data_IF_970180347363
#
_entry.id   IF_970180347363
#
_cell.length_a   1.000
_cell.length_b   1.000
_cell.length_c   1.000
_cell.angle_alpha   90.00
_cell.angle_beta   90.00
_cell.angle_gamma   90.00
#
_symmetry.space_group_name_H-M   'P 1'
#
loop_
_entity.id
_entity.type
_entity.pdbx_description
1 polymer ?
#
# COMPACT_ATOMS: atom_id res chain seq x y z
N UNK A 1 -36.31 3.02 -9.23
CA UNK A 1 -36.62 3.68 -7.97
C UNK A 1 -37.12 3.92 -7.06
N UNK A 2 -38.41 3.07 -7.27
CA UNK A 2 -39.07 2.81 -6.13
C UNK A 2 -38.72 2.04 -4.51
N UNK A 3 -37.86 0.92 -5.06
CA UNK A 3 -36.41 0.82 -3.79
C UNK A 3 -36.09 1.57 -3.31
N UNK A 4 -35.27 1.98 -3.35
CA UNK A 4 -34.24 3.33 -2.74
C UNK A 4 -34.59 4.20 -1.94
N UNK A 5 -36.67 4.91 -2.30
CA UNK A 5 -37.23 5.60 -1.49
C UNK A 5 -37.47 4.65 -0.12
N UNK A 6 -37.46 3.14 0.14
CA UNK A 6 -37.97 2.44 0.86
C UNK A 6 -36.85 1.89 1.71
N UNK A 7 -35.34 1.85 1.41
CA UNK A 7 -34.37 1.65 1.64
C UNK A 7 -34.72 2.46 3.10
N UNK A 8 -34.45 0.92 4.47
CA UNK A 8 -34.04 1.66 5.90
C UNK A 8 -33.22 2.16 6.18
N UNK A 9 -32.50 2.05 5.73
CA UNK A 9 -30.89 2.59 6.23
C UNK A 9 -30.13 3.95 5.32
N UNK A 10 -30.99 4.63 4.23
CA UNK A 10 -31.08 5.59 3.72
C UNK A 10 -30.47 6.94 4.79
N UNK A 11 -31.53 7.05 5.89
CA UNK A 11 -31.52 8.32 7.18
C UNK A 11 -30.12 8.16 7.43
N UNK A 12 -29.01 7.37 7.41
CA UNK A 12 -27.58 7.08 7.69
C UNK A 12 -26.79 6.49 6.90
N UNK A 13 -26.91 6.38 5.82
CA UNK A 13 -25.90 5.65 4.39
C UNK A 13 -24.94 6.89 3.86
N UNK A 14 -25.23 7.63 4.40
CA UNK A 14 -23.96 9.05 4.29
C UNK A 14 -22.77 8.93 5.12
N UNK A 15 -23.49 8.48 6.29
CA UNK A 15 -22.25 8.10 7.58
C UNK A 15 -21.58 6.52 7.41
N UNK A 16 -22.27 5.86 7.84
CA UNK A 16 -22.43 4.40 7.89
C UNK A 16 -23.66 3.34 7.03
N UNK A 17 -22.79 2.23 6.58
CA UNK A 17 -23.81 1.08 6.47
C UNK A 17 -23.03 -0.08 7.33
N UNK A 18 -23.87 -0.90 7.56
CA UNK A 18 -23.67 -2.48 8.04
C UNK A 18 -24.34 -3.31 8.00
N UNK A 19 -23.79 -4.30 7.60
CA UNK A 19 -24.49 -5.17 7.41
C UNK A 19 -23.89 -6.74 8.05
N UNK A 20 -24.53 -7.11 9.26
CA UNK A 20 -23.87 -7.86 10.21
C UNK A 20 -23.89 -9.56 10.40
N UNK A 21 -24.64 -9.41 8.91
CA UNK A 21 -25.17 -10.99 8.13
C UNK A 21 -24.28 -11.60 7.26
N UNK A 22 -23.44 -10.37 6.82
CA UNK A 22 -22.48 -10.94 5.94
C UNK A 22 -21.17 -11.22 6.87
N UNK A 23 -20.87 -11.20 7.83
CA UNK A 23 -19.59 -11.80 8.92
C UNK A 23 -19.61 -12.83 8.61
N UNK A 24 -18.29 -13.19 8.40
CA UNK A 24 -17.34 -14.29 8.04
C UNK A 24 -16.59 -14.55 9.34
N UNK A 25 -15.52 -15.67 9.68
CA UNK A 25 -14.71 -15.99 9.96
C UNK A 25 -13.08 -15.34 9.84
N UNK A 26 -13.49 -14.92 8.62
CA UNK A 26 -11.90 -14.19 8.12
C UNK A 26 -12.13 -12.44 6.83
N UNK A 27 -12.00 -11.49 8.28
CA UNK A 27 -12.05 -10.08 8.14
C UNK A 27 -11.31 -9.55 7.40
N UNK A 28 -10.99 -8.48 6.34
CA UNK A 28 -10.53 -7.31 6.22
C UNK A 28 -10.60 -6.21 6.21
N UNK A 29 -10.09 -5.46 7.40
CA UNK A 29 -10.05 -3.95 7.33
C UNK A 29 -9.45 -2.77 6.47
N UNK A 30 -9.71 -1.87 5.58
CA UNK A 30 -8.87 -1.49 4.49
C UNK A 30 -9.62 0.27 4.48
N UNK A 31 -8.65 1.09 4.31
CA UNK A 31 -9.12 2.42 3.54
C UNK A 31 -9.61 2.65 2.42
N UNK A 32 -10.47 3.19 1.93
CA UNK A 32 -10.38 3.85 0.52
C UNK A 32 -10.81 4.87 0.50
N UNK A 33 -10.19 5.76 -0.48
CA UNK A 33 -10.54 6.87 -1.00
C UNK A 33 -11.48 6.53 -2.00
N UNK A 34 -12.51 7.20 -2.27
CA UNK A 34 -13.77 7.34 -3.16
C UNK A 34 -13.72 8.83 -3.91
N UNK A 35 -14.62 9.11 -4.70
CA UNK A 35 -14.72 10.53 -5.40
C UNK A 35 -14.60 11.26 -4.98
N UNK A 36 -13.79 12.71 -4.90
CA UNK A 36 -13.77 13.41 -4.28
C UNK A 36 -13.16 13.64 -3.00
N UNK A 37 -12.06 12.67 -3.10
CA UNK A 37 -11.22 12.64 -1.88
C UNK A 37 -11.73 12.15 0.17
N UNK A 38 -12.74 12.04 -0.51
CA UNK A 38 -13.67 11.20 0.74
C UNK A 38 -13.02 9.85 1.01
N UNK A 39 -13.00 9.79 2.50
CA UNK A 39 -12.17 8.60 3.30
C UNK A 39 -13.38 7.57 3.97
N UNK A 40 -13.10 6.51 3.39
CA UNK A 40 -13.74 5.15 4.28
C UNK A 40 -13.05 4.21 4.43
N UNK A 41 -13.61 3.88 5.69
CA UNK A 41 -13.21 2.53 6.32
C UNK A 41 -14.01 1.71 5.81
N UNK A 42 -13.41 0.54 5.30
CA UNK A 42 -14.75 -0.55 4.41
C UNK A 42 -13.58 -1.97 5.65
N UNK A 43 -15.10 -2.28 6.00
CA UNK A 43 -14.90 -4.02 6.88
C UNK A 43 -15.76 -5.04 5.40
N UNK A 44 -14.27 -6.14 5.33
CA UNK A 44 -15.25 -6.84 3.94
C UNK A 44 -15.25 -8.40 4.99
N UNK A 45 -15.73 -9.33 4.00
CA UNK A 45 -15.38 -10.98 4.33
C UNK A 45 -14.89 -11.26 3.27
N UNK A 46 -13.66 -11.99 3.27
CA UNK A 46 -12.93 -12.38 2.64
C UNK A 46 -13.38 -13.26 1.79
N UNK A 47 -13.82 -14.39 2.94
CA UNK A 47 -14.06 -15.79 2.20
C UNK A 47 -15.55 -15.44 0.87
N UNK A 48 -15.66 -14.29 1.12
CA UNK A 48 -17.35 -14.17 -0.16
C UNK A 48 -16.53 -13.56 -1.66
N UNK A 49 -15.04 -13.37 -1.78
CA UNK A 49 -14.49 -12.64 -2.99
C UNK A 49 -15.23 -12.00 -3.19
N UNK A 50 -15.23 -10.67 -3.34
CA UNK A 50 -15.73 -9.56 -3.76
C UNK A 50 -17.09 -10.17 -4.34
N UNK A 51 -18.00 -10.87 -3.84
CA UNK A 51 -19.56 -11.24 -4.50
C UNK A 51 -20.34 -10.81 -3.27
N UNK A 52 -21.93 -10.69 -3.83
CA UNK A 52 -22.52 -10.53 -2.59
C UNK A 52 -22.52 -11.16 -1.22
N UNK A 53 -22.48 -9.78 -0.33
CA UNK A 53 -22.08 -10.46 1.21
C UNK A 53 -20.59 -10.05 1.93
N UNK A 54 -20.21 -9.56 0.51
CA UNK A 54 -18.33 -8.96 0.49
C UNK A 54 -18.09 -8.09 1.88
N UNK A 55 -19.54 -6.82 1.79
CA UNK A 55 -19.24 -5.87 2.32
C UNK A 55 -19.91 -6.07 3.74
N UNK A 56 -19.24 -5.83 4.87
CA UNK A 56 -19.34 -6.24 6.81
C UNK A 56 -20.20 -4.64 7.19
N UNK A 57 -19.36 -4.25 6.41
CA UNK A 57 -19.75 -2.40 6.85
C UNK A 57 -18.62 -1.48 6.15
N UNK A 58 -19.74 -0.26 5.92
CA UNK A 58 -18.80 0.93 5.21
C UNK A 58 -18.97 2.18 5.92
N UNK A 59 -17.86 2.86 6.45
CA UNK A 59 -18.04 3.82 7.43
C UNK A 59 -16.82 5.39 6.95
N UNK A 60 -17.60 6.08 6.97
CA UNK A 60 -17.17 7.56 6.64
C UNK A 60 -16.07 8.34 7.60
N UNK A 61 -15.30 7.90 7.46
CA UNK A 61 -14.69 8.07 8.12
C UNK A 61 -13.37 7.19 8.67
N UNK A 62 -11.98 7.78 8.84
CA UNK A 62 -10.97 6.69 9.12
C UNK A 62 -10.52 6.87 10.87
N UNK A 63 -11.01 7.50 11.95
CA UNK A 63 -11.01 7.71 13.00
C UNK A 63 -11.21 6.61 13.36
N UNK A 64 -10.54 5.98 14.40
CA UNK A 64 -10.81 4.68 15.36
C UNK A 64 -12.15 4.70 16.12
N UNK A 65 -12.08 5.67 17.08
CA UNK A 65 -13.71 5.80 17.94
C UNK A 65 -14.64 5.99 17.24
N UNK A 66 -14.95 7.05 15.95
CA UNK A 66 -16.44 6.36 15.36
C UNK A 66 -16.48 5.05 14.53
N UNK A 67 -15.27 4.54 13.98
CA UNK A 67 -15.73 3.33 13.41
C UNK A 67 -15.78 2.47 14.56
N UNK A 68 -15.17 2.14 15.86
CA UNK A 68 -15.78 1.20 16.94
C UNK A 68 -17.20 1.58 17.41
N UNK A 69 -17.36 2.35 17.60
CA UNK A 69 -18.67 3.00 17.98
C UNK A 69 -19.79 2.38 17.11
N UNK A 70 -19.58 2.25 15.90
CA UNK A 70 -20.54 2.19 14.59
C UNK A 70 -20.45 0.04 14.87
N UNK A 71 -18.88 -0.35 14.60
CA UNK A 71 -19.07 -1.85 14.73
C UNK A 71 -19.28 -2.32 16.09
N UNK A 72 -19.63 -1.67 16.79
CA UNK A 72 -20.29 -2.25 18.39
C UNK A 72 -21.82 -2.71 18.16
N UNK A 73 -22.56 -1.88 17.09
CA UNK A 73 -23.78 -2.19 16.33
C UNK A 73 -24.01 -3.66 16.13
N UNK A 74 -22.85 -4.76 15.78
CA UNK A 74 -22.83 -5.51 15.64
C UNK A 74 -23.03 -6.58 16.75
N UNK A 75 -24.11 -7.53 16.72
CA UNK A 75 -24.36 -8.66 18.05
C UNK A 75 -22.38 -9.48 17.96
N UNK A 76 -22.19 -8.74 19.56
CA UNK A 76 -20.73 -9.87 20.10
C UNK A 76 -21.26 -11.33 19.39
N UNK A 77 -22.15 -11.98 19.35
CA UNK A 77 -22.23 -13.29 19.09
C UNK A 77 -21.64 -13.66 17.52
N UNK A 78 -21.80 -12.81 16.73
CA UNK A 78 -21.66 -12.73 15.44
C UNK A 78 -19.65 -11.98 15.54
N UNK A 79 -19.23 -11.08 16.18
CA UNK A 79 -18.19 -10.85 16.38
C UNK A 79 -16.87 -11.75 16.95
N UNK A 80 -17.78 -12.56 17.74
CA UNK A 80 -16.99 -13.74 18.64
C UNK A 80 -16.53 -15.00 17.59
N UNK A 81 -17.02 -15.04 16.61
CA UNK A 81 -16.86 -15.95 15.17
C UNK A 81 -15.82 -15.46 14.38
N UNK A 82 -15.63 -14.39 14.13
CA UNK A 82 -14.25 -14.01 14.13
C UNK A 82 -12.79 -14.78 14.23
N UNK A 83 -12.29 -15.40 13.19
CA UNK A 83 -10.81 -15.93 14.09
C UNK A 83 -10.04 -14.89 13.30
N UNK A 84 -9.88 -14.03 12.43
CA UNK A 84 -8.99 -13.66 11.35
C UNK A 84 -9.18 -12.27 10.93
N UNK A 85 -8.69 -11.23 11.28
CA UNK A 85 -8.66 -9.87 10.90
C UNK A 85 -7.34 -9.45 10.27
N UNK A 86 -7.14 -9.23 8.59
CA UNK A 86 -6.25 -8.76 7.96
C UNK A 86 -6.85 -6.98 7.80
N UNK A 87 -5.53 -6.62 8.49
CA UNK A 87 -5.37 -4.72 8.34
C UNK A 87 -3.90 -4.32 7.53
N UNK A 88 -4.06 -3.13 7.95
CA UNK A 88 -2.87 -2.35 7.46
C UNK A 88 -1.82 -1.98 8.76
N UNK A 89 -0.82 -2.05 8.63
CA UNK A 89 0.31 -1.82 9.58
C UNK A 89 -0.32 -0.39 10.54
N UNK A 90 -1.14 0.32 10.39
CA UNK A 90 -1.75 1.45 10.92
C UNK A 90 -1.95 0.78 12.34
N UNK A 91 -1.99 1.91 13.57
CA UNK A 91 -1.98 2.08 14.54
C UNK A 91 -3.56 1.94 15.19
N UNK A 92 -4.54 2.68 14.17
CA UNK A 92 -5.51 3.16 14.03
C UNK A 92 -6.54 1.33 13.85
N UNK A 93 -6.05 0.75 12.81
CA UNK A 93 -6.51 -0.41 12.66
C UNK A 93 -6.37 -1.64 13.42
N UNK A 94 -5.37 -1.69 14.22
CA UNK A 94 -4.92 -2.81 15.23
C UNK A 94 -6.03 -2.17 16.32
N UNK A 95 -6.53 -0.82 16.47
CA UNK A 95 -6.99 -0.44 18.18
C UNK A 95 -7.98 -0.82 17.25
N UNK A 96 -9.14 -0.82 16.44
CA UNK A 96 -10.21 -1.13 15.86
C UNK A 96 -10.15 -2.47 16.11
N UNK A 97 -9.48 -3.31 15.14
CA UNK A 97 -9.58 -4.70 15.10
C UNK A 97 -9.45 -5.43 17.01
N UNK A 98 -8.62 -5.11 17.74
CA UNK A 98 -8.55 -5.46 19.11
C UNK A 98 -9.41 -5.17 20.15
N UNK A 99 -10.33 -3.85 19.74
CA UNK A 99 -11.32 -3.92 20.55
C UNK A 99 -12.69 -4.49 19.99
N UNK A 100 -12.92 -4.66 18.62
CA UNK A 100 -14.20 -4.94 17.90
C UNK A 100 -14.16 -6.68 17.87
N UNK A 101 -13.22 -7.05 17.49
CA UNK A 101 -12.81 -8.51 17.42
C UNK A 101 -11.59 -9.14 17.77
N UNK A 102 -12.00 -9.13 19.53
CA UNK A 102 -10.92 -9.35 20.44
C UNK A 102 -10.85 -10.89 20.40
N UNK A 103 -11.56 -11.99 19.80
CA UNK A 103 -10.98 -13.15 19.46
C UNK A 103 -10.53 -13.27 18.50
N UNK A 104 -10.08 -12.19 17.67
CA UNK A 104 -9.36 -12.37 16.18
C UNK A 104 -7.83 -12.40 16.32
N UNK A 105 -7.25 -13.07 15.56
CA UNK A 105 -5.62 -12.99 15.41
C UNK A 105 -5.48 -11.65 14.33
N UNK A 106 -4.53 -10.90 14.21
CA UNK A 106 -4.28 -9.59 13.61
C UNK A 106 -3.52 -9.93 12.59
N UNK A 107 -3.60 -10.27 11.50
CA UNK A 107 -3.02 -10.49 10.02
C UNK A 107 -2.52 -9.23 9.59
N UNK A 108 -1.03 -9.00 9.40
CA UNK A 108 -1.08 -7.75 8.54
C UNK A 108 -0.96 -7.94 7.01
N UNK A 109 -1.77 -6.69 5.93
CA UNK A 109 -1.61 -7.37 4.98
C UNK A 109 -0.62 -7.22 4.38
N UNK A 110 0.10 -8.17 3.40
CA UNK A 110 0.98 -8.74 2.57
C UNK A 110 1.23 -7.26 1.59
N UNK A 111 0.66 -7.03 0.81
CA UNK A 111 0.31 -5.88 0.21
C UNK A 111 1.07 -4.35 0.46
N UNK A 112 0.95 -4.26 1.81
CA UNK A 112 1.32 -3.05 2.61
C UNK A 112 3.04 -3.37 2.75
N UNK A 113 2.87 -4.40 3.38
CA UNK A 113 4.56 -4.97 3.56
C UNK A 113 5.34 -4.88 2.34
N UNK A 114 4.96 -5.15 1.14
CA UNK A 114 5.32 -5.54 -0.09
C UNK A 114 5.92 -3.47 -0.60
N UNK A 115 4.79 -3.49 -0.47
CA UNK A 115 4.82 -1.55 -0.75
C UNK A 115 5.71 -1.06 0.40
N UNK A 116 5.41 -0.80 1.27
CA UNK A 116 6.91 -0.65 2.26
C UNK A 116 8.20 -0.80 2.10
N UNK A 117 8.39 -2.60 1.50
CA UNK A 117 9.72 -2.63 1.16
C UNK A 117 10.18 -2.32 0.06
N UNK A 118 9.25 -2.24 -1.10
CA UNK A 118 9.77 -1.43 -2.16
C UNK A 118 9.90 0.00 -2.35
N UNK A 119 8.95 0.66 -1.73
CA UNK A 119 8.88 2.28 -1.08
C UNK A 119 10.17 2.81 -0.33
N UNK A 120 11.41 1.52 0.40
CA UNK A 120 12.03 1.51 1.13
C UNK A 120 13.68 1.51 -0.40
N UNK A 121 13.46 0.17 -1.10
CA UNK A 121 14.13 0.28 -1.80
C UNK A 121 14.40 1.38 -2.69
N UNK A 122 13.10 1.97 -3.08
CA UNK A 122 13.76 3.20 -4.13
C UNK A 122 13.87 4.59 -3.47
N UNK A 123 13.80 4.80 -2.49
CA UNK A 123 14.36 5.93 -1.49
C UNK A 123 16.38 5.28 -1.59
N UNK A 124 16.44 3.95 -1.10
CA UNK A 124 17.82 3.48 -1.53
C UNK A 124 18.40 4.23 -2.88
N UNK A 125 17.72 3.86 -3.96
CA UNK A 125 18.20 3.96 -4.91
C UNK A 125 18.18 5.56 -5.39
N UNK A 126 17.38 6.60 -5.24
CA UNK A 126 17.20 8.17 -5.52
C UNK A 126 18.25 8.50 -4.87
N UNK A 127 18.69 7.88 -3.14
CA UNK A 127 19.60 8.12 -2.52
C UNK A 127 20.95 8.55 -3.17
N UNK A 128 21.51 6.97 -3.80
CA UNK A 128 22.38 6.57 -4.51
C UNK A 128 22.58 7.55 -5.66
N UNK A 129 21.16 7.78 -6.58
CA UNK A 129 21.35 8.44 -8.07
C UNK A 129 21.68 9.77 -7.63
N UNK A 130 21.51 10.27 -6.16
CA UNK A 130 21.87 11.92 -5.93
C UNK A 130 23.22 12.38 -6.08
N UNK A 131 23.72 10.90 -4.63
CA UNK A 131 25.13 10.62 -4.46
C UNK A 131 25.97 10.75 -5.90
N UNK A 132 25.79 10.11 -6.78
CA UNK A 132 26.28 10.15 -8.21
C UNK A 132 26.20 11.33 -8.92
N UNK A 133 25.44 12.22 -8.73
CA UNK A 133 25.01 13.55 -9.67
C UNK A 133 25.51 14.28 -9.20
N UNK A 134 25.62 14.54 -7.93
CA UNK A 134 26.65 15.25 -7.16
C UNK A 134 28.37 15.30 -7.47
N UNK A 135 28.78 13.59 -7.08
CA UNK A 135 29.56 13.37 -7.63
C UNK A 135 30.19 13.93 -8.40
N UNK A 136 29.83 13.92 -9.91
CA UNK A 136 30.03 13.90 -11.28
C UNK A 136 29.96 15.63 -11.36
N UNK A 137 28.90 16.20 -10.88
CA UNK A 137 28.88 17.86 -10.76
C UNK A 137 30.55 18.48 -9.87
N UNK A 138 30.96 17.44 -9.17
CA UNK A 138 32.17 17.88 -8.48
C UNK A 138 33.04 18.03 -9.28
N UNK A 139 33.00 16.85 -10.10
CA UNK A 139 34.33 16.55 -10.95
C UNK A 139 34.31 17.35 -12.26
N UNK A 140 33.10 17.75 -12.68
CA UNK A 140 32.83 18.75 -14.17
C UNK A 140 33.25 20.01 -13.50
N UNK A 141 33.15 20.53 -11.91
CA UNK A 141 33.52 21.75 -11.57
C UNK A 141 35.48 21.78 -11.72
N UNK A 142 35.68 20.35 -11.21
CA UNK A 142 37.53 20.11 -11.16
C UNK A 142 37.73 20.09 -12.49
N UNK A 143 37.33 19.43 -13.77
CA UNK A 143 38.13 19.78 -14.90
C UNK A 143 37.57 21.12 -15.26
N UNK A 144 36.78 21.74 -15.36
CA UNK A 144 36.69 23.12 -15.52
C UNK A 144 37.28 24.47 -15.11
N UNK A 145 37.85 23.90 -13.63
CA UNK A 145 39.15 24.58 -12.66
C UNK A 145 40.45 24.67 -13.81
N UNK A 146 40.38 23.29 -14.35
CA UNK A 146 42.11 22.90 -15.03
C UNK A 146 41.76 23.40 -16.81
N UNK A 147 41.19 23.61 -16.84
CA UNK A 147 40.46 23.80 -18.54
C UNK A 147 40.89 22.42 -18.96
N UNK A 148 40.48 21.27 -18.33
CA UNK A 148 40.23 19.53 -19.41
C UNK A 148 38.48 20.24 -19.29
N UNK A 149 38.51 18.86 -20.67
CA UNK A 149 36.96 18.29 -20.76
C UNK A 149 36.76 17.29 -19.61
N UNK A 150 35.55 17.00 -19.51
CA UNK A 150 35.14 16.71 -18.60
C UNK A 150 35.01 15.34 -19.26
N UNK A 151 34.80 13.99 -18.92
CA UNK A 151 34.35 12.56 -19.72
C UNK A 151 34.03 11.89 -18.86
N UNK A 152 33.09 11.50 -18.57
CA UNK A 152 32.07 10.43 -17.49
C UNK A 152 32.70 9.48 -17.79
N UNK A 153 32.70 8.46 -16.49
CA UNK A 153 32.66 7.04 -16.46
C UNK A 153 32.10 6.20 -17.47
N UNK A 154 32.12 5.46 -18.23
CA UNK A 154 30.92 4.52 -18.72
C UNK A 154 31.05 3.20 -18.37
N UNK A 155 29.80 2.78 -17.95
CA UNK A 155 30.20 0.89 -17.28
C UNK A 155 29.95 0.20 -18.65
N UNK A 156 30.34 -1.09 -18.76
CA UNK A 156 29.91 -2.02 -19.49
C UNK A 156 28.63 -2.17 -20.55
N UNK A 157 27.76 -1.65 -19.92
CA UNK A 157 26.50 -1.46 -20.51
C UNK A 157 25.92 -0.03 -21.20
N UNK A 158 27.04 0.41 -21.21
CA UNK A 158 27.29 2.12 -22.16
C UNK A 158 26.38 2.86 -21.14
N UNK A 159 25.97 2.79 -19.87
CA UNK A 159 25.50 3.79 -19.28
C UNK A 159 26.46 4.35 -18.13
N UNK A 160 25.99 5.87 -17.34
CA UNK A 160 26.93 6.39 -16.49
C UNK A 160 26.23 5.74 -15.20
N UNK A 161 26.74 5.77 -13.91
CA UNK A 161 26.60 5.06 -12.82
C UNK A 161 24.85 6.30 -12.56
N UNK A 162 24.88 7.39 -12.99
CA UNK A 162 23.52 7.98 -12.42
C UNK A 162 23.08 7.58 -13.55
N UNK A 163 22.74 7.14 -15.03
CA UNK A 163 22.07 6.68 -15.85
C UNK A 163 21.57 5.26 -15.92
N UNK A 164 22.48 4.32 -14.85
CA UNK A 164 22.19 2.75 -14.40
C UNK A 164 20.86 3.06 -13.31
N UNK A 165 21.47 3.78 -12.18
CA UNK A 165 20.39 4.21 -11.42
C UNK A 165 18.83 4.13 -11.54
N UNK A 166 19.16 5.54 -12.70
CA UNK A 166 17.75 6.02 -13.06
C UNK A 166 17.27 4.89 -13.82
N UNK A 167 17.68 4.29 -14.86
CA UNK A 167 17.15 3.30 -15.99
C UNK A 167 16.63 1.90 -15.11
N UNK A 168 17.25 1.75 -13.42
CA UNK A 168 17.16 0.86 -12.49
C UNK A 168 15.79 0.51 -12.01
N UNK A 169 15.14 1.25 -12.35
CA UNK A 169 13.66 1.80 -11.15
C UNK A 169 12.56 0.32 -11.22
N UNK A 170 12.31 0.23 -12.71
CA UNK A 170 11.28 -0.66 -12.73
C UNK A 170 12.02 -2.27 -12.98
N UNK A 171 12.83 -2.55 -13.00
CA UNK A 171 13.71 -3.37 -12.74
C UNK A 171 13.74 -4.32 -11.40
N UNK A 172 13.88 -3.44 -10.26
CA UNK A 172 13.37 -3.74 -9.22
C UNK A 172 12.35 -3.66 -8.31
N UNK A 173 11.32 -3.62 -9.04
CA UNK A 173 10.05 -3.99 -9.00
C UNK A 173 9.38 -5.78 -9.34
N UNK A 174 10.31 -6.09 -10.49
CA UNK A 174 10.06 -7.19 -10.45
C UNK A 174 10.73 -8.32 -10.60
N UNK A 175 10.08 -9.55 -10.03
CA UNK A 175 10.81 -10.86 -10.48
C UNK A 175 12.15 -11.15 -11.28
N UNK A 176 13.43 -11.84 -10.84
CA UNK A 176 14.24 -11.75 -11.90
C UNK A 176 14.00 -12.46 -13.34
N UNK A 177 12.66 -13.40 -13.18
CA UNK A 177 12.50 -14.19 -14.22
C UNK A 177 11.93 -13.42 -15.35
N UNK A 178 11.05 -12.32 -14.70
CA UNK A 178 10.47 -11.43 -15.74
C UNK A 178 11.65 -10.14 -16.38
N UNK A 179 12.56 -9.93 -16.20
CA UNK A 179 13.36 -8.92 -16.61
C UNK A 179 13.56 -9.33 -17.78
N UNK A 180 13.84 -8.39 -19.12
CA UNK A 180 14.66 -8.37 -20.71
C UNK A 180 16.02 -8.28 -20.01
N UNK A 181 16.56 -8.86 -21.05
CA UNK A 181 17.43 -9.07 -21.33
C UNK A 181 18.77 -7.99 -21.13
N UNK A 182 18.54 -6.56 -21.22
CA UNK A 182 18.74 -5.66 -21.04
C UNK A 182 18.43 -5.13 -19.34
N UNK A 183 17.40 -5.48 -18.60
CA UNK A 183 16.92 -5.58 -17.39
C UNK A 183 18.19 -6.54 -16.65
N UNK A 184 18.51 -7.75 -17.50
CA UNK A 184 19.73 -8.67 -16.29
C UNK A 184 21.30 -7.94 -16.55
N UNK A 185 21.49 -7.24 -17.69
CA UNK A 185 22.71 -6.86 -17.57
C UNK A 185 22.90 -5.49 -16.78
N UNK A 186 21.79 -5.02 -16.61
CA UNK A 186 22.21 -3.47 -15.65
C UNK A 186 21.86 -4.41 -13.90
N UNK A 187 20.89 -5.52 -14.00
CA UNK A 187 21.23 -6.52 -12.85
C UNK A 187 22.23 -6.28 -11.70
N UNK A 188 23.30 -7.15 -13.04
CA UNK A 188 24.35 -7.79 -12.84
C UNK A 188 25.47 -6.46 -12.15
N UNK A 189 25.62 -5.48 -12.81
CA UNK A 189 26.38 -4.20 -12.58
C UNK A 189 25.96 -3.75 -10.76
N UNK A 190 24.35 -3.82 -10.79
CA UNK A 190 23.89 -2.74 -10.09
C UNK A 190 24.02 -3.14 -8.59
N UNK A 191 24.38 -5.20 -8.32
CA UNK A 191 23.93 -5.87 -7.84
C UNK A 191 25.60 -6.65 -7.62
N UNK A 192 26.90 -5.73 -7.86
CA UNK A 192 27.79 -5.97 -7.70
C UNK A 192 28.46 -5.29 -6.38
#
# INVERSE_FOLDING_TARGET
MSEFKQWKEKSHAKEWLIFPQNIGTHLSIDEVALSKGELYTIVTNKKAKGKKGSIVAIIATTKAEPIIKHLFKIPSSKKNKVKEITLDMANSMKLIAKRCFPKAIQVTDRFHVQKLALEALQEFRIKHRWEAIDAENELIKLAKANHKEYNPEILENGDTIKQLLARSRYLLYKAPSNWTDDQKVRASILFE
#
